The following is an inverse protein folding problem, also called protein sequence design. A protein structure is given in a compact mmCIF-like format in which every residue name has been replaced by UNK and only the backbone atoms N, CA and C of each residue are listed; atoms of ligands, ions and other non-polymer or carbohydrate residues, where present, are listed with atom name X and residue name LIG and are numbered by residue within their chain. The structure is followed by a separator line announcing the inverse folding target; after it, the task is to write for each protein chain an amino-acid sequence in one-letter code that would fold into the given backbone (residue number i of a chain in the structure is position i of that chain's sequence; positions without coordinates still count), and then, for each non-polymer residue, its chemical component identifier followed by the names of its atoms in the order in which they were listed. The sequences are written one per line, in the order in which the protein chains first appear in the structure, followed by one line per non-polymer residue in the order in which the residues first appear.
data_IF_260201699874
#
_entry.id   IF_260201699874
#
_cell.length_a   1.000
_cell.length_b   1.000
_cell.length_c   1.000
_cell.angle_alpha   90.00
_cell.angle_beta   90.00
_cell.angle_gamma   90.00
#
_symmetry.space_group_name_H-M   'P 1'
#
loop_
_entity.id
_entity.type
_entity.pdbx_description
1 polymer ?
#
# COMPACT_ATOMS: atom_id res chain seq x y z
N UNK A 1 -59.24 6.92 11.11
CA UNK A 1 -57.93 7.53 10.90
C UNK A 1 -56.58 7.49 11.13
N UNK A 2 -55.96 6.47 10.28
CA UNK A 2 -54.50 5.52 10.94
C UNK A 2 -53.57 6.83 10.22
N UNK A 3 -52.52 7.10 11.74
CA UNK A 3 -51.60 7.95 11.45
C UNK A 3 -50.55 7.50 10.38
N UNK A 4 -49.90 7.41 9.09
CA UNK A 4 -48.84 6.88 8.98
C UNK A 4 -47.83 7.49 8.99
N UNK A 5 -46.98 7.19 10.26
CA UNK A 5 -45.90 7.91 10.32
C UNK A 5 -44.74 7.13 9.62
N UNK A 6 -44.30 8.04 8.12
CA UNK A 6 -43.86 7.93 7.21
C UNK A 6 -41.85 8.40 8.11
N UNK A 7 -41.40 7.34 8.31
CA UNK A 7 -39.63 7.57 8.55
C UNK A 7 -39.32 7.69 7.16
N UNK A 8 -38.80 8.72 6.57
CA UNK A 8 -38.24 9.39 5.45
C UNK A 8 -37.10 9.24 6.39
N UNK A 9 -36.54 7.83 5.96
CA UNK A 9 -34.42 8.00 6.44
C UNK A 9 -34.23 8.23 5.32
N UNK A 10 -33.51 9.66 5.83
CA UNK A 10 -32.62 10.73 5.86
C UNK A 10 -31.31 9.56 5.09
N UNK A 11 -31.17 9.42 3.87
CA UNK A 11 -30.01 9.04 3.51
C UNK A 11 -28.52 10.07 3.80
N UNK A 12 -28.06 9.72 5.13
CA UNK A 12 -26.53 10.18 5.59
C UNK A 12 -25.86 10.14 4.52
N UNK A 13 -24.92 10.90 4.00
CA UNK A 13 -23.85 10.59 3.36
C UNK A 13 -23.01 9.70 3.56
N UNK A 14 -22.27 8.63 2.28
CA UNK A 14 -21.36 8.11 3.27
C UNK A 14 -20.08 8.25 1.83
N UNK A 15 -18.84 8.35 2.33
CA UNK A 15 -17.77 8.16 1.74
C UNK A 15 -16.68 7.69 2.28
N UNK A 16 -15.80 7.55 1.37
CA UNK A 16 -13.89 7.37 1.39
C UNK A 16 -13.18 7.64 1.70
N UNK A 17 -12.13 7.97 2.38
CA UNK A 17 -11.49 9.23 2.58
C UNK A 17 -10.49 9.46 3.31
N UNK A 18 -9.40 9.90 3.60
CA UNK A 18 -8.36 10.30 4.54
C UNK A 18 -9.05 11.87 5.33
N UNK A 19 -8.57 11.48 6.36
CA UNK A 19 -8.32 12.65 7.54
C UNK A 19 -7.35 13.05 7.92
N UNK A 20 -7.11 14.02 7.66
CA UNK A 20 -5.35 14.63 7.65
C UNK A 20 -5.20 16.00 7.87
N UNK A 21 -3.98 16.50 9.02
CA UNK A 21 -3.85 17.79 9.02
C UNK A 21 -3.40 18.81 8.54
N UNK A 22 -3.59 19.90 8.27
CA UNK A 22 -2.61 20.89 7.29
C UNK A 22 -2.56 22.15 8.04
N UNK A 23 -1.75 22.76 8.55
CA UNK A 23 -2.09 23.94 9.16
C UNK A 23 -2.86 24.05 10.20
N UNK A 24 -2.59 23.09 11.07
CA UNK A 24 -3.61 22.88 12.36
C UNK A 24 -4.98 22.83 11.98
N UNK A 25 -5.56 22.92 10.93
CA UNK A 25 -6.98 22.26 10.48
C UNK A 25 -6.88 21.07 10.06
N UNK A 26 -7.74 20.70 9.81
CA UNK A 26 -8.35 19.08 9.75
C UNK A 26 -8.90 19.35 7.79
N UNK A 27 -8.74 18.48 7.46
CA UNK A 27 -9.34 18.43 6.19
C UNK A 27 -9.71 16.50 5.94
N UNK A 28 -10.62 15.83 4.87
CA UNK A 28 -11.16 14.91 4.91
C UNK A 28 -11.26 15.07 2.99
N UNK A 29 -9.97 14.38 2.24
CA UNK A 29 -9.85 14.29 1.17
C UNK A 29 -10.49 12.54 0.51
N UNK A 30 -11.64 13.07 -0.31
CA UNK A 30 -12.26 11.49 -0.39
C UNK A 30 -11.65 11.37 -1.70
N UNK A 31 -12.03 9.59 -2.23
CA UNK A 31 -11.22 8.98 -3.34
C UNK A 31 -11.07 9.24 -4.55
N UNK A 32 -11.85 10.90 -4.61
CA UNK A 32 -11.41 11.46 -5.95
C UNK A 32 -10.63 12.41 -5.92
N UNK A 33 -10.32 12.70 -4.45
CA UNK A 33 -9.21 13.65 -4.28
C UNK A 33 -9.65 15.54 -4.21
N UNK A 34 -10.94 15.35 -3.73
CA UNK A 34 -11.46 16.17 -3.56
C UNK A 34 -11.55 16.63 -1.99
N UNK A 35 -11.17 17.64 -1.78
CA UNK A 35 -10.89 18.15 0.13
C UNK A 35 -12.26 18.98 0.56
N UNK A 36 -12.17 18.80 1.92
CA UNK A 36 -12.94 19.39 2.37
C UNK A 36 -12.79 19.73 4.04
N UNK A 37 -12.49 20.99 4.35
CA UNK A 37 -12.26 21.52 5.72
C UNK A 37 -13.24 20.81 6.41
N UNK A 38 -12.95 19.50 7.82
CA UNK A 38 -13.74 19.31 8.70
C UNK A 38 -13.37 20.25 10.19
N UNK A 39 -15.08 20.40 10.58
CA UNK A 39 -15.30 21.50 11.50
C UNK A 39 -15.77 20.50 13.02
N UNK A 40 -15.87 19.62 12.51
CA UNK A 40 -16.47 18.90 14.15
C UNK A 40 -16.32 17.10 13.42
N UNK A 41 -15.64 16.39 14.16
CA UNK A 41 -15.67 14.63 14.38
C UNK A 41 -15.43 14.34 15.36
N UNK A 42 -15.40 13.06 15.71
CA UNK A 42 -15.02 11.98 16.51
C UNK A 42 -13.64 11.56 16.90
N UNK A 43 -12.90 12.36 17.04
CA UNK A 43 -11.30 12.42 17.12
C UNK A 43 -10.51 11.16 17.76
N UNK A 44 -11.07 10.64 18.96
CA UNK A 44 -10.45 9.12 19.22
C UNK A 44 -11.05 8.24 18.74
N UNK A 45 -11.88 8.49 17.94
CA UNK A 45 -12.70 7.17 17.33
C UNK A 45 -12.96 7.06 15.87
N UNK A 46 -11.97 8.18 14.86
CA UNK A 46 -11.59 8.79 13.51
C UNK A 46 -10.06 8.69 13.44
N UNK A 47 -9.52 7.90 12.96
CA UNK A 47 -7.98 7.71 12.72
C UNK A 47 -7.65 8.61 11.52
N UNK A 48 -6.24 9.61 11.67
CA UNK A 48 -5.64 10.42 10.82
C UNK A 48 -4.84 9.56 10.01
N UNK A 49 -4.40 10.20 8.51
CA UNK A 49 -3.80 9.37 7.74
C UNK A 49 -3.66 7.90 7.43
N UNK A 50 -4.99 7.57 7.63
CA UNK A 50 -5.86 6.07 6.97
C UNK A 50 -7.17 6.23 6.14
N UNK A 51 -6.86 5.83 4.89
CA UNK A 51 -8.22 5.45 4.73
C UNK A 51 -9.46 4.90 5.65
N UNK A 52 -10.68 5.57 5.62
CA UNK A 52 -11.96 5.69 6.89
C UNK A 52 -13.18 5.68 5.53
N UNK A 53 -13.92 4.58 5.99
CA UNK A 53 -15.53 4.97 5.70
C UNK A 53 -15.88 5.66 6.73
N UNK A 54 -16.34 6.83 6.47
CA UNK A 54 -16.99 7.87 7.08
C UNK A 54 -18.65 8.37 6.91
N UNK A 55 -19.57 8.75 7.64
CA UNK A 55 -20.62 9.58 7.46
C UNK A 55 -20.54 11.24 8.35
N UNK A 56 -21.05 11.52 7.30
CA UNK A 56 -21.18 13.56 7.92
C UNK A 56 -22.30 14.19 7.43
N UNK A 57 -22.65 15.36 8.08
CA UNK A 57 -23.46 16.37 7.48
C UNK A 57 -22.24 17.43 6.27
N UNK A 58 -22.96 18.10 5.32
CA UNK A 58 -22.39 18.93 4.89
C UNK A 58 -23.02 20.10 5.51
N UNK A 59 -21.86 21.42 5.25
CA UNK A 59 -22.84 23.06 5.44
C UNK A 59 -22.15 23.62 4.34
N UNK A 60 -22.23 24.75 3.99
CA UNK A 60 -21.74 25.57 2.79
C UNK A 60 -19.94 25.77 3.51
N UNK A 61 -19.58 25.28 4.59
CA UNK A 61 -18.26 26.28 5.37
C UNK A 61 -17.67 25.00 5.45
N UNK A 62 -17.98 23.63 4.99
CA UNK A 62 -17.24 22.58 4.94
C UNK A 62 -18.18 21.57 5.96
N UNK A 63 -17.38 20.02 6.05
CA UNK A 63 -18.11 18.96 6.70
C UNK A 63 -18.35 18.81 8.61
N UNK A 64 -18.94 18.81 8.65
CA UNK A 64 -19.74 18.35 10.17
C UNK A 64 -20.09 17.07 10.68
N UNK A 65 -19.83 17.02 11.89
CA UNK A 65 -19.95 15.49 12.33
C UNK A 65 -19.87 14.53 11.70
N UNK A 66 -18.21 14.39 10.66
CA UNK A 66 -17.53 13.83 10.51
C UNK A 66 -17.06 12.35 11.47
N UNK A 67 -17.60 11.31 10.76
CA UNK A 67 -17.88 10.03 11.84
C UNK A 67 -16.92 8.85 10.96
N UNK A 68 -16.50 7.81 11.80
CA UNK A 68 -15.98 6.48 10.91
C UNK A 68 -17.37 5.80 10.94
N UNK A 69 -17.95 5.12 10.11
CA UNK A 69 -19.17 4.03 10.34
C UNK A 69 -19.15 2.83 11.48
N UNK A 70 -19.94 2.61 11.67
CA UNK A 70 -19.70 1.70 12.95
C UNK A 70 -19.15 0.20 12.20
N UNK A 71 -19.85 -0.12 11.07
CA UNK A 71 -19.58 -1.39 10.55
C UNK A 71 -18.48 -1.37 9.87
N UNK A 72 -17.68 -0.16 9.76
CA UNK A 72 -16.27 0.18 8.73
C UNK A 72 -15.16 0.41 9.93
N UNK A 73 -15.53 0.54 11.49
CA UNK A 73 -15.15 0.69 12.76
C UNK A 73 -14.67 -1.32 12.86
N UNK A 74 -16.02 -1.98 13.01
CA UNK A 74 -15.69 -3.52 13.05
C UNK A 74 -14.56 -4.00 11.94
N UNK A 75 -14.62 -3.66 10.85
CA UNK A 75 -13.55 -4.18 9.71
C UNK A 75 -11.90 -3.48 10.34
N UNK A 76 -11.86 -2.04 10.46
CA UNK A 76 -10.71 -1.25 10.81
C UNK A 76 -10.06 -2.31 12.38
N UNK A 77 -10.98 -2.36 13.06
CA UNK A 77 -10.35 -3.19 14.63
C UNK A 77 -9.95 -4.56 13.73
N UNK A 78 -10.91 -5.57 13.05
CA UNK A 78 -10.67 -6.50 12.86
C UNK A 78 -9.25 -6.76 11.94
N UNK A 79 -9.07 -5.72 10.81
CA UNK A 79 -7.62 -5.71 9.70
C UNK A 79 -6.34 -5.50 11.15
N UNK A 80 -6.39 -4.64 11.99
CA UNK A 80 -5.27 -3.84 12.59
C UNK A 80 -5.01 -5.31 13.63
N UNK A 81 -5.75 -6.08 14.18
CA UNK A 81 -5.80 -7.24 15.06
C UNK A 81 -5.31 -8.42 14.38
N UNK A 82 -5.49 -8.66 12.84
CA UNK A 82 -5.44 -9.47 12.06
C UNK A 82 -3.69 -9.29 11.63
N UNK A 83 -3.13 -7.88 11.30
CA UNK A 83 -2.17 -7.43 11.39
C UNK A 83 -1.23 -7.69 11.98
N UNK A 84 -1.43 -7.10 13.47
CA UNK A 84 -0.23 -7.52 14.16
C UNK A 84 -0.20 -9.04 14.48
N UNK A 85 -1.25 -9.92 13.90
CA UNK A 85 -0.81 -11.30 14.01
C UNK A 85 -0.03 -11.85 12.97
N UNK A 86 -0.06 -11.10 12.09
CA UNK A 86 0.70 -11.42 11.01
C UNK A 86 1.90 -11.16 11.08
N UNK A 87 2.20 -9.71 11.91
CA UNK A 87 3.55 -9.43 12.24
C UNK A 87 4.18 -9.83 12.98
N UNK A 88 3.18 -10.51 14.48
CA UNK A 88 3.77 -11.64 15.12
C UNK A 88 4.55 -13.00 13.94
N UNK A 89 4.15 -13.38 13.20
CA UNK A 89 4.17 -14.58 12.59
C UNK A 89 5.62 -14.24 11.73
N UNK A 90 5.65 -13.10 11.19
CA UNK A 90 6.97 -12.88 10.55
C UNK A 90 8.17 -12.59 11.50
N UNK A 91 7.55 -12.14 12.69
CA UNK A 91 8.85 -11.92 13.75
C UNK A 91 9.50 -13.45 14.09
N UNK A 92 8.44 -14.44 13.75
CA UNK A 92 8.47 -16.28 14.48
C UNK A 92 8.93 -16.81 13.04
N UNK A 93 9.08 -15.98 11.85
CA UNK A 93 9.52 -16.87 10.51
C UNK A 93 8.17 -17.74 10.03
N UNK A 94 7.41 -18.05 10.78
CA UNK A 94 6.45 -18.71 9.81
C UNK A 94 5.64 -17.78 8.87
N UNK A 95 6.30 -17.96 7.78
CA UNK A 95 5.98 -16.72 6.49
C UNK A 95 4.66 -17.34 5.67
N UNK A 96 4.24 -18.39 5.42
CA UNK A 96 3.04 -19.24 5.02
C UNK A 96 1.51 -18.66 6.07
N UNK A 97 1.55 -18.86 7.04
CA UNK A 97 0.84 -18.42 7.42
C UNK A 97 0.77 -17.03 8.24
N UNK A 98 1.56 -16.23 8.26
CA UNK A 98 1.70 -15.11 7.82
C UNK A 98 1.25 -14.34 6.43
N UNK A 99 1.53 -14.88 5.54
CA UNK A 99 0.78 -14.86 4.05
C UNK A 99 -0.21 -14.59 4.43
N UNK A 100 -1.11 -15.83 4.61
CA UNK A 100 -2.18 -16.04 4.83
C UNK A 100 -3.09 -14.57 5.57
N UNK A 101 -2.69 -14.56 6.78
CA UNK A 101 -3.29 -13.22 7.53
C UNK A 101 -3.45 -11.92 6.86
N UNK A 102 -1.91 -11.74 6.15
CA UNK A 102 -1.87 -10.74 5.63
C UNK A 102 -2.48 -10.44 4.28
N UNK A 103 -3.13 -11.43 3.57
CA UNK A 103 -3.93 -11.48 2.17
C UNK A 103 -5.28 -11.17 3.06
N UNK A 104 -5.66 -11.61 4.35
CA UNK A 104 -6.95 -11.53 4.90
C UNK A 104 -7.35 -9.88 5.48
N UNK A 105 -5.80 -9.60 5.28
CA UNK A 105 -5.85 -7.95 5.95
C UNK A 105 -5.97 -7.59 4.75
N UNK A 106 -5.43 -7.73 3.78
CA UNK A 106 -5.93 -7.06 2.21
C UNK A 106 -7.07 -6.96 1.83
N UNK A 107 -8.07 -7.93 2.07
CA UNK A 107 -9.15 -8.18 1.84
C UNK A 107 -10.30 -7.16 2.63
N UNK A 108 -9.77 -7.34 3.96
CA UNK A 108 -10.84 -6.46 4.66
C UNK A 108 -10.20 -5.48 4.92
N UNK A 109 -8.82 -4.46 4.47
CA UNK A 109 -8.88 -3.35 4.94
C UNK A 109 -7.43 -3.04 3.64
N UNK A 110 -7.41 -3.00 2.98
CA UNK A 110 -6.44 -2.94 1.79
C UNK A 110 -5.44 -1.33 1.79
N UNK A 111 -6.10 -0.63 2.95
CA UNK A 111 -4.92 0.74 2.80
C UNK A 111 -4.22 0.77 4.26
N UNK A 112 -4.38 -0.99 5.13
CA UNK A 112 -3.65 -0.31 6.49
C UNK A 112 -2.21 -0.37 6.49
N UNK A 113 -1.62 0.60 6.71
CA UNK A 113 -0.37 0.29 7.50
C UNK A 113 0.40 -0.35 7.07
N UNK A 114 1.85 -0.35 6.03
CA UNK A 114 2.73 -1.39 6.00
C UNK A 114 2.14 -3.15 5.38
N UNK A 115 1.17 -3.19 5.08
CA UNK A 115 0.52 -3.96 4.86
C UNK A 115 1.64 -4.87 2.88
N UNK A 116 1.69 -4.12 2.51
CA UNK A 116 2.09 -4.21 0.55
C UNK A 116 3.67 -4.56 1.15
N UNK A 117 4.53 -3.49 2.22
CA UNK A 117 5.88 -4.08 2.26
C UNK A 117 5.60 -5.64 3.05
N UNK A 118 4.80 -5.47 3.75
CA UNK A 118 4.76 -7.02 4.60
C UNK A 118 4.67 -8.35 3.55
N UNK A 119 3.57 -8.08 2.52
CA UNK A 119 3.30 -8.92 2.01
C UNK A 119 4.10 -9.08 0.29
N UNK A 120 5.01 -7.98 0.67
CA UNK A 120 6.44 -8.08 -0.37
C UNK A 120 7.18 -9.08 0.42
N UNK A 121 7.55 -8.76 1.27
CA UNK A 121 8.68 -9.18 1.67
C UNK A 121 8.24 -10.75 2.36
N UNK A 122 7.44 -11.67 2.46
CA UNK A 122 6.87 -12.62 2.94
C UNK A 122 6.85 -13.09 1.58
N UNK A 123 6.41 -12.86 0.37
CA UNK A 123 6.34 -13.82 -0.58
C UNK A 123 8.16 -13.75 -1.35
N UNK A 124 8.83 -12.74 -0.99
CA UNK A 124 10.52 -13.03 -1.38
C UNK A 124 10.99 -14.06 -0.47
N UNK A 125 10.39 -14.00 0.76
CA UNK A 125 10.96 -14.98 1.74
C UNK A 125 10.32 -16.57 1.15
N UNK A 126 9.40 -16.51 0.51
CA UNK A 126 8.38 -17.70 0.16
C UNK A 126 9.36 -18.42 -1.64
N UNK A 127 10.28 -17.13 -2.06
CA UNK A 127 10.69 -17.50 -3.30
C UNK A 127 9.71 -17.69 -4.51
N UNK A 128 7.86 -16.39 -4.20
CA UNK A 128 7.66 -16.47 -5.11
C UNK A 128 7.26 -15.27 -5.34
N UNK A 129 8.50 -15.04 -6.52
CA UNK A 129 8.76 -14.03 -7.45
C UNK A 129 7.55 -12.97 -7.87
N UNK A 130 7.31 -13.88 -8.60
CA UNK A 130 5.75 -13.43 -9.50
C UNK A 130 4.54 -12.87 -8.86
N UNK A 131 4.52 -13.34 -7.68
CA UNK A 131 3.34 -12.88 -6.95
C UNK A 131 3.97 -11.85 -6.00
N UNK A 132 5.13 -11.49 -5.33
CA UNK A 132 5.71 -10.42 -5.61
C UNK A 132 5.74 -9.02 -5.83
N UNK A 133 6.17 -9.12 -7.38
CA UNK A 133 5.65 -8.23 -8.53
C UNK A 133 4.76 -8.14 -8.69
N UNK A 134 3.84 -8.77 -8.51
CA UNK A 134 2.12 -8.47 -8.68
C UNK A 134 1.89 -7.21 -7.24
N UNK A 135 2.75 -7.45 -6.13
CA UNK A 135 2.19 -6.54 -4.80
C UNK A 135 2.68 -5.33 -5.21
N UNK A 136 3.81 -5.08 -6.23
CA UNK A 136 4.39 -4.02 -6.73
C UNK A 136 3.52 -3.04 -7.54
N UNK A 137 2.52 -3.60 -8.01
CA UNK A 137 1.70 -3.54 -9.04
C UNK A 137 0.31 -2.55 -8.06
N UNK A 138 -0.09 -4.08 -7.16
CA UNK A 138 -1.42 -3.50 -6.03
C UNK A 138 -0.92 -2.21 -5.34
N UNK A 139 0.51 -2.01 -4.80
CA UNK A 139 0.73 -0.77 -4.12
C UNK A 139 0.76 0.62 -4.89
N UNK A 140 0.96 0.59 -6.64
CA UNK A 140 0.92 1.63 -6.94
C UNK A 140 -0.25 1.77 -7.75
N UNK A 141 -1.32 1.72 -7.17
CA UNK A 141 -3.23 1.72 -7.80
C UNK A 141 -3.26 2.50 -5.92
N UNK A 142 -2.66 2.47 -4.97
CA UNK A 142 -2.90 2.80 -3.93
C UNK A 142 -2.13 3.63 -2.99
N UNK A 143 -1.11 4.54 -3.71
CA UNK A 143 0.23 5.13 -3.33
C UNK A 143 -0.20 6.23 -2.85
N UNK A 144 -1.65 6.77 -3.80
CA UNK A 144 -1.77 8.55 -3.41
C UNK A 144 -2.50 8.61 -1.66
N UNK A 145 -3.03 6.81 -1.31
CA UNK A 145 -3.46 7.16 -0.33
C UNK A 145 -3.00 6.60 1.08
N UNK A 146 -1.47 6.25 0.95
CA UNK A 146 -0.29 6.12 1.77
C UNK A 146 0.52 6.56 1.94
N UNK A 147 0.61 7.20 3.54
CA UNK A 147 1.85 8.01 3.97
C UNK A 147 3.01 8.34 3.39
N UNK A 148 3.63 9.11 3.26
CA UNK A 148 4.88 9.62 2.73
C UNK A 148 6.32 8.44 3.63
N UNK A 149 5.81 7.74 4.13
CA UNK A 149 6.94 6.84 5.55
C UNK A 149 6.66 5.58 4.44
N UNK A 150 5.45 5.61 4.66
CA UNK A 150 5.25 3.86 4.03
C UNK A 150 5.28 3.74 2.84
N UNK A 151 5.16 4.78 1.80
CA UNK A 151 6.00 4.75 0.46
C UNK A 151 7.55 4.81 0.35
N UNK A 152 8.63 5.34 1.51
CA UNK A 152 9.92 4.91 1.24
C UNK A 152 10.06 3.99 1.85
N UNK A 153 9.21 3.05 3.23
CA UNK A 153 9.44 2.02 3.49
C UNK A 153 9.36 0.96 2.00
N UNK A 154 8.42 1.17 1.49
CA UNK A 154 8.22 -0.17 0.54
C UNK A 154 9.31 0.03 -0.66
N UNK A 155 9.51 1.36 -1.02
CA UNK A 155 10.45 1.37 -2.44
C UNK A 155 11.95 0.91 -1.81
N UNK A 156 12.32 1.07 -0.38
CA UNK A 156 13.69 1.01 0.27
C UNK A 156 13.53 -1.31 0.11
N UNK A 157 12.38 -1.79 0.65
CA UNK A 157 12.27 -3.35 0.38
C UNK A 157 12.51 -3.65 -0.84
N UNK A 158 12.09 -3.47 -2.02
CA UNK A 158 12.21 -3.51 -3.22
C UNK A 158 13.15 -3.21 -3.65
N UNK A 159 13.95 -2.02 -3.66
CA UNK A 159 14.90 -1.37 -3.34
C UNK A 159 16.34 -2.54 -3.08
N UNK A 160 15.81 -3.24 -2.02
CA UNK A 160 16.98 -4.21 -1.85
C UNK A 160 16.94 -5.51 -2.10
N UNK A 161 15.59 -5.96 -2.31
CA UNK A 161 14.91 -7.00 -3.36
C UNK A 161 15.66 -7.42 -4.57
N UNK A 162 15.64 -6.05 -5.17
CA UNK A 162 16.37 -6.05 -7.09
C UNK A 162 17.68 -5.81 -7.12
N UNK A 163 18.54 -5.29 -5.78
CA UNK A 163 19.72 -5.42 -5.80
C UNK A 163 20.47 -7.13 -5.33
N UNK A 164 20.08 -7.65 -4.29
CA UNK A 164 20.27 -8.75 -3.81
C UNK A 164 19.65 -10.10 -5.15
N UNK A 165 18.79 -9.70 -5.87
CA UNK A 165 18.52 -10.49 -7.12
C UNK A 165 19.86 -10.29 -7.78
N UNK A 166 20.29 -9.04 -8.74
CA UNK A 166 21.19 -8.82 -9.11
C UNK A 166 22.69 -9.12 -9.08
N UNK A 167 22.81 -9.66 -7.52
CA UNK A 167 24.03 -9.97 -7.12
C UNK A 167 24.14 -10.68 -7.18
N UNK A 168 22.89 -12.07 -6.79
CA UNK A 168 22.70 -13.52 -7.19
C UNK A 168 22.54 -13.91 -8.28
N UNK A 169 21.83 -13.68 -9.31
CA UNK A 169 22.09 -13.65 -10.88
C UNK A 169 23.36 -13.45 -11.65
N UNK A 170 24.46 -12.38 -10.92
CA UNK A 170 25.59 -12.20 -11.32
C UNK A 170 26.23 -13.07 -11.42
N UNK A 171 26.65 -13.33 -10.01
CA UNK A 171 27.07 -15.06 -9.41
C UNK A 171 26.73 -15.70 -10.05
N UNK A 172 25.61 -16.29 -10.64
CA UNK A 172 25.68 -17.94 -11.53
C UNK A 172 25.05 -17.53 -12.73
N UNK A 173 26.57 -15.97 -13.20
CA UNK A 173 26.23 -15.67 -14.91
C UNK A 173 24.72 -15.94 -15.54
N UNK A 174 23.63 -15.98 -15.16
CA UNK A 174 22.69 -15.57 -15.50
C UNK A 174 22.19 -14.14 -15.75
N UNK A 175 23.20 -13.43 -17.34
CA UNK A 175 22.93 -12.44 -17.56
C UNK A 175 21.75 -11.92 -17.83
N UNK A 176 20.46 -12.18 -18.19
CA UNK A 176 19.19 -11.51 -18.22
C UNK A 176 18.65 -11.54 -17.18
N UNK A 177 18.57 -12.58 -16.03
CA UNK A 177 18.03 -11.83 -15.03
C UNK A 177 18.47 -10.65 -13.80
N UNK A 178 20.09 -11.00 -14.44
CA UNK A 178 20.64 -9.88 -13.50
C UNK A 178 20.53 -8.42 -14.41
N UNK A 179 20.69 -8.12 -15.31
CA UNK A 179 19.99 -6.86 -16.04
C UNK A 179 18.56 -6.49 -15.69
N UNK A 180 17.56 -7.55 -15.74
CA UNK A 180 15.83 -7.54 -15.29
C UNK A 180 16.22 -6.48 -13.98
N UNK A 181 17.19 -7.32 -13.19
CA UNK A 181 16.82 -6.77 -11.54
C UNK A 181 17.89 -5.38 -11.68
N UNK A 182 18.91 -5.61 -11.87
CA UNK A 182 19.60 -3.84 -11.82
C UNK A 182 19.01 -3.19 -12.51
N UNK A 183 17.97 -3.28 -13.65
CA UNK A 183 17.14 -1.54 -14.13
C UNK A 183 15.74 -1.53 -13.80
N UNK A 184 15.20 -2.58 -12.84
CA UNK A 184 14.40 -2.58 -11.31
C UNK A 184 15.02 -1.89 -10.35
N UNK A 185 16.36 -2.34 -9.94
CA UNK A 185 17.07 -1.66 -8.74
C UNK A 185 17.56 0.06 -9.36
N UNK A 186 17.76 0.19 -10.47
CA UNK A 186 17.93 1.24 -11.10
C UNK A 186 16.94 2.26 -11.27
N UNK A 187 15.69 1.86 -11.56
CA UNK A 187 14.47 2.45 -11.58
C UNK A 187 14.13 3.38 -10.53
N UNK A 188 14.58 1.98 -9.60
CA UNK A 188 13.94 2.85 -7.95
C UNK A 188 14.74 3.74 -7.23
N UNK A 189 15.95 3.67 -7.49
CA UNK A 189 17.32 4.27 -6.72
C UNK A 189 18.74 4.79 -8.24
N UNK A 190 18.06 5.24 -8.95
CA UNK A 190 19.21 6.13 -10.37
C UNK A 190 20.55 6.70 -9.28
N UNK A 191 21.18 5.57 -10.01
CA UNK A 191 22.84 6.12 -9.57
C UNK A 191 24.18 5.70 -10.95
N UNK A 192 24.96 6.72 -11.41
CA UNK A 192 26.00 6.55 -12.55
C UNK A 192 26.69 5.16 -12.44
N UNK A 193 26.81 4.40 -11.33
CA UNK A 193 27.64 3.05 -11.48
C UNK A 193 26.93 1.51 -11.82
N UNK A 194 25.58 2.33 -11.35
CA UNK A 194 24.57 1.32 -11.74
C UNK A 194 23.97 1.36 -13.45
N UNK A 195 24.09 2.77 -13.47
CA UNK A 195 24.23 2.76 -15.14
C UNK A 195 24.70 2.46 -16.34
N UNK A 196 26.17 2.73 -15.85
CA UNK A 196 27.24 1.79 -16.41
C UNK A 196 27.54 0.41 -16.28
N UNK A 197 26.82 0.01 -15.28
CA UNK A 197 26.73 -1.85 -15.15
C UNK A 197 25.54 -2.18 -15.90
N UNK A 198 24.54 -1.80 -15.75
CA UNK A 198 23.23 -1.41 -17.04
C UNK A 198 24.17 -1.44 -18.39
N UNK A 199 24.87 -0.66 -18.81
CA UNK A 199 25.13 -0.85 -20.30
C UNK A 199 25.97 -1.64 -20.77
N UNK A 200 27.06 -2.35 -19.48
CA UNK A 200 27.85 -3.22 -19.61
C UNK A 200 27.07 -4.56 -19.98
N UNK A 201 25.78 -4.63 -19.01
CA UNK A 201 25.07 -6.54 -18.93
C UNK A 201 24.63 -6.14 -20.78
N UNK A 202 24.09 -4.64 -20.93
CA UNK A 202 23.38 -4.78 -22.12
C UNK A 202 23.90 -5.33 -23.09
N UNK A 203 25.20 -4.89 -23.37
CA UNK A 203 26.19 -5.45 -24.70
C UNK A 203 26.60 -6.77 -24.47
N UNK A 204 26.88 -6.96 -23.26
CA UNK A 204 27.20 -8.87 -23.31
C UNK A 204 25.94 -9.42 -23.89
N UNK A 205 24.70 -9.49 -23.54
CA UNK A 205 23.14 -9.54 -23.20
C UNK A 205 23.40 -9.92 -25.18
N UNK A 206 23.45 -8.72 -25.91
CA UNK A 206 23.67 -8.33 -27.02
C UNK A 206 24.49 -9.41 -27.83
N UNK A 207 25.94 -9.21 -27.43
CA UNK A 207 26.79 -10.23 -27.87
C UNK A 207 26.53 -11.95 -27.45
N UNK A 208 25.92 -12.05 -26.39
CA UNK A 208 25.58 -13.91 -26.83
C UNK A 208 24.33 -13.99 -27.42
N UNK A 209 23.56 -13.03 -27.93
CA UNK A 209 22.46 -13.09 -28.83
C UNK A 209 23.16 -13.26 -30.43
N UNK A 210 23.94 -12.81 -30.78
CA UNK A 210 24.79 -12.72 -32.02
C UNK A 210 25.33 -14.28 -32.65
N UNK A 211 25.54 -14.14 -30.99
CA UNK A 211 26.48 -15.17 -31.41
C UNK A 211 25.81 -16.93 -32.04
N UNK A 212 24.96 -16.87 -31.27
CA UNK A 212 23.37 -17.85 -31.39
C UNK A 212 22.95 -17.81 -32.98
N UNK A 213 23.19 -16.86 -33.70
CA UNK A 213 22.62 -16.42 -35.20
C UNK A 213 23.33 -17.22 -36.33
#
# INVERSE_FOLDING_TARGET
MILAILFLIQNVPMDSGIVFYNNSRVYFRNMNNQTAVVKNWETLKTPTDQVINVTYTKKQDGLYNLKMTDQFRIIYQQSNETMKSAEKLLRQRQFKESLDSLQRVEELNPYIPYLYSNLFYVLVQLAKDSEAINIVQKFEQKRNFLSNLEQSVFYYDQYDYWRNRYDKSRKLGDLDNAYQALNASYTLRPDTDKLRLLNNLKAKLEAVKNDQQ
#
